data_IF_354829200329
#
_entry.id   IF_354829200329
#
_cell.length_a   1.000
_cell.length_b   1.000
_cell.length_c   1.000
_cell.angle_alpha   90.00
_cell.angle_beta   90.00
_cell.angle_gamma   90.00
#
_symmetry.space_group_name_H-M   'P 1'
#
loop_
_entity.id
_entity.type
_entity.pdbx_description
1 polymer ?
#
# COMPACT_ATOMS: atom_id res chain seq x y z
N UNK A 1 -14.13 -2.39 13.52
CA UNK A 1 -12.95 -3.17 13.87
C UNK A 1 -12.08 -3.40 12.48
N UNK A 2 -11.03 -3.20 12.55
CA UNK A 2 -10.74 -3.55 10.95
C UNK A 2 -9.97 -4.83 11.03
N UNK A 3 -10.18 -5.74 10.20
CA UNK A 3 -9.85 -7.05 9.51
C UNK A 3 -8.38 -6.63 9.50
N UNK A 4 -7.27 -7.56 9.98
CA UNK A 4 -5.53 -7.14 9.58
C UNK A 4 -5.15 -8.53 8.81
N UNK A 5 -4.94 -7.92 7.60
CA UNK A 5 -4.51 -8.90 6.54
C UNK A 5 -3.27 -9.16 6.62
N UNK A 6 -2.39 -9.73 6.12
CA UNK A 6 -0.98 -10.04 6.26
C UNK A 6 -0.85 -10.42 4.60
N UNK A 7 0.35 -10.12 3.93
CA UNK A 7 0.43 -10.28 2.06
C UNK A 7 2.05 -10.15 2.00
N UNK A 8 2.72 -11.16 0.70
CA UNK A 8 3.65 -10.72 1.24
C UNK A 8 3.98 -10.36 -0.54
N UNK A 9 4.62 -9.55 -0.66
CA UNK A 9 5.03 -8.62 -1.65
C UNK A 9 6.44 -9.06 -1.84
N UNK A 10 6.56 -8.70 -3.28
CA UNK A 10 7.85 -8.85 -3.55
C UNK A 10 8.70 -7.43 -3.28
N UNK A 11 9.89 -7.23 -3.80
CA UNK A 11 11.01 -6.52 -3.44
C UNK A 11 10.87 -5.02 -3.91
N UNK A 12 10.72 -5.46 -5.28
CA UNK A 12 10.10 -4.30 -5.89
C UNK A 12 9.11 -3.72 -5.88
N UNK A 13 7.70 -4.13 -6.11
CA UNK A 13 6.82 -4.15 -5.43
C UNK A 13 6.81 -2.79 -3.82
N UNK A 14 7.73 -3.64 -2.74
CA UNK A 14 7.90 -2.98 -1.21
C UNK A 14 8.25 -1.85 -1.45
N UNK A 15 9.52 -1.45 -2.36
CA UNK A 15 10.08 -0.37 -2.80
C UNK A 15 9.57 0.69 -3.46
N UNK A 16 8.87 0.40 -4.06
CA UNK A 16 7.48 1.32 -4.70
C UNK A 16 6.44 1.90 -3.71
N UNK A 17 5.90 1.25 -2.72
CA UNK A 17 5.18 1.54 -2.26
C UNK A 17 5.82 2.33 -1.26
N UNK A 18 6.96 1.77 -0.01
CA UNK A 18 7.42 2.84 0.40
C UNK A 18 8.18 4.02 0.01
N UNK A 19 8.11 4.15 -1.46
CA UNK A 19 8.78 5.65 -1.78
C UNK A 19 7.27 6.44 -2.20
N UNK A 20 6.20 5.82 -2.35
CA UNK A 20 4.66 6.45 -2.40
C UNK A 20 4.92 7.23 -1.00
N UNK A 21 4.26 6.34 0.70
CA UNK A 21 4.52 6.78 1.71
C UNK A 21 5.48 8.08 2.20
N UNK A 22 6.59 8.23 1.72
CA UNK A 22 8.06 8.72 1.54
C UNK A 22 7.71 10.17 1.01
N UNK A 23 6.58 10.10 -0.02
CA UNK A 23 6.45 11.11 -0.92
C UNK A 23 5.77 11.72 -0.60
N UNK A 24 4.95 11.65 0.93
CA UNK A 24 3.49 12.25 1.41
C UNK A 24 2.53 11.75 0.92
N UNK A 25 2.56 11.25 -0.53
CA UNK A 25 1.22 11.00 -1.29
C UNK A 25 -0.04 9.93 -0.26
N UNK A 26 0.78 9.02 0.55
CA UNK A 26 -0.16 8.41 1.20
C UNK A 26 0.16 8.21 2.87
N UNK A 27 -0.15 7.41 3.70
CA UNK A 27 -0.38 8.26 4.92
C UNK A 27 0.65 6.87 5.57
N UNK A 28 0.14 5.83 4.70
CA UNK A 28 0.87 4.51 5.79
C UNK A 28 0.66 3.76 4.37
N UNK A 29 1.94 2.64 4.33
CA UNK A 29 1.89 1.65 3.54
C UNK A 29 0.26 1.03 2.89
N UNK A 30 -0.43 0.39 3.99
CA UNK A 30 -1.76 -0.03 3.97
C UNK A 30 -3.00 0.97 3.10
N UNK A 31 -2.77 2.28 3.83
CA UNK A 31 -3.31 3.31 2.66
C UNK A 31 -3.32 3.26 1.46
N UNK A 32 -1.93 2.81 0.76
CA UNK A 32 -1.76 2.63 -0.42
C UNK A 32 -2.86 1.49 -1.14
N UNK A 33 -2.46 0.24 -0.64
CA UNK A 33 -2.70 -0.68 -0.82
C UNK A 33 -4.58 -0.81 -0.80
N UNK A 34 -5.20 -0.18 0.27
CA UNK A 34 -6.44 -0.48 0.44
C UNK A 34 -6.72 0.36 -1.00
N UNK A 35 -6.52 1.89 -1.50
CA UNK A 35 -6.42 2.46 -2.04
C UNK A 35 -6.28 2.04 -4.13
N UNK A 36 -5.42 1.00 -3.91
CA UNK A 36 -5.08 0.13 -5.41
C UNK A 36 -6.16 -0.85 -5.47
N UNK A 37 -6.37 -1.02 -4.07
CA UNK A 37 -7.73 -2.45 -4.23
C UNK A 37 -9.07 -2.26 -4.57
N UNK A 38 -9.05 -0.49 -4.61
CA UNK A 38 -10.59 0.56 -4.54
C UNK A 38 -10.55 1.03 -6.00
N UNK A 39 -9.44 1.08 -6.49
CA UNK A 39 -9.53 1.20 -7.86
C UNK A 39 -10.27 0.52 -9.38
N UNK A 40 -11.08 1.05 -10.08
CA UNK A 40 -12.35 0.79 -11.06
C UNK A 40 -10.92 0.33 -12.00
N UNK A 41 -11.50 -0.96 -12.32
CA UNK A 41 -10.55 -1.91 -13.56
C UNK A 41 -10.77 -0.85 -14.64
#
# INVERSE_FOLDING_TARGET
MGEIISIKVDDALAAFIRGLVASGRYVSESDVIEKALYLPK
#
